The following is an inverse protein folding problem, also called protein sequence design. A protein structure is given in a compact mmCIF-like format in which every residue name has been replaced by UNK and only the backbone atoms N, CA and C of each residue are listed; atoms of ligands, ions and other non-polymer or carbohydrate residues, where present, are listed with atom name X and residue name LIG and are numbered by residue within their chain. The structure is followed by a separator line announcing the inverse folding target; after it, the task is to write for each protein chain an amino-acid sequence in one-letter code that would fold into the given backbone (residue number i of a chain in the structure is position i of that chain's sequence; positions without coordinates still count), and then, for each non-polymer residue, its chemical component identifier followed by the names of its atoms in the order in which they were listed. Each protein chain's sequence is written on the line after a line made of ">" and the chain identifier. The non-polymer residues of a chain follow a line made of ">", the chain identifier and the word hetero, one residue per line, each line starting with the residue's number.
data_IF_067102989313
#
_entry.id   IF_067102989313
#
_cell.length_a   1.000
_cell.length_b   1.000
_cell.length_c   1.000
_cell.angle_alpha   90.00
_cell.angle_beta   90.00
_cell.angle_gamma   90.00
#
_symmetry.space_group_name_H-M   'P 1'
#
loop_
_entity.id
_entity.type
_entity.pdbx_description
1 polymer ?
#
# COMPACT_ATOMS: atom_id res chain seq x y z
N UNK A 1 -0.24 -39.88 -35.55
CA UNK A 1 -0.34 -38.32 -35.40
C UNK A 1 0.69 -37.79 -34.04
N UNK A 2 1.70 -37.35 -34.50
CA UNK A 2 2.46 -36.27 -33.55
C UNK A 2 1.75 -34.87 -32.90
N UNK A 3 0.70 -35.13 -32.14
CA UNK A 3 -0.04 -34.06 -31.79
C UNK A 3 0.75 -32.90 -31.14
N UNK A 4 0.00 -31.88 -31.78
CA UNK A 4 0.80 -30.65 -30.89
C UNK A 4 1.36 -29.94 -29.50
N UNK A 5 1.99 -30.18 -29.10
CA UNK A 5 2.50 -30.06 -27.65
C UNK A 5 2.55 -28.36 -27.51
N UNK A 6 1.90 -27.84 -25.93
CA UNK A 6 2.35 -26.77 -25.91
C UNK A 6 3.48 -26.53 -24.77
N UNK A 7 4.36 -25.79 -25.09
CA UNK A 7 5.25 -25.32 -23.53
C UNK A 7 4.47 -24.58 -22.94
N UNK A 8 4.07 -25.07 -21.25
CA UNK A 8 4.26 -23.72 -19.89
C UNK A 8 4.99 -22.83 -20.20
N UNK A 9 4.73 -21.99 -20.22
CA UNK A 9 5.47 -20.37 -19.50
C UNK A 9 6.10 -20.19 -18.14
N UNK A 10 5.26 -20.95 -16.92
CA UNK A 10 6.00 -21.09 -16.21
C UNK A 10 7.01 -21.92 -15.47
N UNK A 11 6.79 -23.00 -16.15
CA UNK A 11 7.87 -24.47 -15.96
C UNK A 11 8.84 -24.74 -17.06
N UNK A 12 8.42 -24.66 -18.30
CA UNK A 12 8.84 -25.12 -19.47
C UNK A 12 8.49 -26.30 -19.98
N UNK A 13 7.47 -27.26 -19.17
CA UNK A 13 7.42 -28.41 -19.61
C UNK A 13 6.64 -28.34 -20.71
N UNK A 14 6.96 -29.21 -21.68
CA UNK A 14 6.32 -29.60 -22.48
C UNK A 14 4.67 -30.71 -22.36
N UNK A 15 3.73 -29.47 -22.88
CA UNK A 15 2.40 -30.60 -22.73
C UNK A 15 1.56 -31.10 -23.84
N UNK A 16 0.88 -31.80 -24.18
CA UNK A 16 0.18 -32.53 -24.66
C UNK A 16 -1.01 -31.30 -25.54
N UNK A 17 -1.32 -31.14 -26.16
CA UNK A 17 -2.48 -30.17 -27.28
C UNK A 17 -3.96 -30.42 -26.85
N UNK A 18 -3.96 -31.34 -25.89
CA UNK A 18 -5.20 -31.30 -25.25
C UNK A 18 -5.39 -31.37 -23.79
N UNK A 19 -4.37 -30.64 -23.51
CA UNK A 19 -4.32 -30.41 -22.07
C UNK A 19 -4.68 -28.79 -21.33
N UNK A 20 -5.42 -28.27 -20.77
CA UNK A 20 -5.21 -27.27 -21.07
C UNK A 20 -4.72 -26.40 -19.90
N UNK A 21 -3.68 -27.53 -18.94
CA UNK A 21 -3.18 -26.81 -17.41
C UNK A 21 -2.09 -28.01 -17.24
N UNK A 22 -0.95 -27.40 -17.21
CA UNK A 22 0.10 -27.78 -17.10
C UNK A 22 0.49 -29.24 -15.85
N UNK A 23 0.86 -30.09 -16.97
CA UNK A 23 1.11 -31.39 -16.13
C UNK A 23 1.50 -31.55 -14.40
N UNK A 24 3.17 -30.64 -14.92
CA UNK A 24 3.79 -30.42 -13.44
C UNK A 24 3.50 -29.62 -12.47
N UNK A 25 2.75 -28.35 -13.30
CA UNK A 25 2.88 -27.06 -12.24
C UNK A 25 1.78 -26.30 -12.50
N UNK A 26 0.81 -27.05 -12.86
CA UNK A 26 -0.92 -26.89 -12.89
C UNK A 26 -1.10 -25.65 -13.45
N UNK A 27 -0.05 -24.54 -14.07
CA UNK A 27 -0.63 -23.28 -14.67
C UNK A 27 -1.10 -23.51 -16.32
N UNK A 28 -2.15 -22.84 -16.35
CA UNK A 28 -3.21 -22.51 -17.67
C UNK A 28 -2.35 -22.30 -18.60
N UNK A 29 -2.29 -23.08 -19.52
CA UNK A 29 -2.28 -22.86 -21.32
C UNK A 29 -2.50 -21.29 -21.41
N UNK A 30 -3.28 -20.67 -20.76
CA UNK A 30 -3.80 -19.34 -21.10
C UNK A 30 -3.47 -18.53 -20.14
N UNK A 31 -2.73 -18.75 -19.41
CA UNK A 31 -2.47 -18.22 -17.90
C UNK A 31 -1.71 -16.77 -18.24
N UNK A 32 -2.77 -15.59 -17.30
CA UNK A 32 -2.17 -14.05 -17.41
C UNK A 32 -0.59 -14.24 -16.88
N UNK A 33 0.13 -13.44 -16.54
CA UNK A 33 1.30 -13.26 -16.51
C UNK A 33 1.49 -13.29 -14.90
N UNK A 34 0.17 -12.77 -14.09
CA UNK A 34 0.44 -13.09 -12.57
C UNK A 34 -0.34 -14.19 -12.35
N UNK A 35 -0.34 -15.07 -13.04
CA UNK A 35 -0.76 -16.67 -12.79
C UNK A 35 0.75 -17.08 -13.17
N UNK A 36 1.30 -17.45 -14.16
CA UNK A 36 2.78 -17.71 -14.34
C UNK A 36 3.56 -17.14 -13.39
N UNK A 37 3.40 -16.14 -12.85
CA UNK A 37 4.30 -15.73 -11.90
C UNK A 37 4.06 -16.67 -10.75
N UNK A 38 2.76 -16.88 -10.29
CA UNK A 38 2.17 -17.48 -9.20
C UNK A 38 2.89 -19.18 -9.20
N UNK A 39 2.53 -19.55 -10.28
CA UNK A 39 3.49 -21.17 -10.84
C UNK A 39 5.08 -21.21 -10.94
N UNK A 40 5.53 -20.03 -11.42
CA UNK A 40 6.83 -19.99 -11.37
C UNK A 40 7.93 -19.88 -10.16
N UNK A 41 7.06 -18.88 -9.28
CA UNK A 41 7.76 -18.85 -8.20
C UNK A 41 6.67 -18.45 -7.00
N UNK A 42 6.08 -19.48 -6.16
CA UNK A 42 5.22 -19.14 -5.56
C UNK A 42 5.26 -18.62 -4.21
N UNK A 43 6.63 -18.86 -3.66
CA UNK A 43 7.09 -18.13 -2.35
C UNK A 43 6.91 -16.54 -2.50
N UNK A 44 7.96 -16.09 -4.09
CA UNK A 44 8.18 -15.04 -3.91
C UNK A 44 7.50 -14.29 -4.62
N UNK A 45 5.96 -14.57 -5.06
CA UNK A 45 4.69 -13.65 -5.38
C UNK A 45 3.91 -13.82 -3.89
N UNK A 46 3.54 -14.89 -3.30
CA UNK A 46 3.38 -14.66 -2.02
C UNK A 46 3.79 -13.78 -0.92
N UNK A 47 5.20 -13.89 -0.85
CA UNK A 47 5.93 -12.55 0.00
C UNK A 47 5.55 -11.30 -1.07
N UNK A 48 5.50 -10.60 -1.94
CA UNK A 48 5.45 -9.54 -2.47
C UNK A 48 3.91 -9.11 -2.47
N UNK A 49 3.06 -10.46 -2.56
CA UNK A 49 1.74 -9.59 -2.18
C UNK A 49 1.32 -9.27 -1.06
N UNK A 50 2.14 -10.41 0.23
CA UNK A 50 2.10 -9.89 1.54
C UNK A 50 2.54 -8.65 1.46
N UNK A 51 3.72 -8.07 1.18
CA UNK A 51 4.23 -6.60 1.50
C UNK A 51 3.38 -5.72 0.91
N UNK A 52 2.91 -5.94 0.04
CA UNK A 52 1.79 -4.87 -0.43
C UNK A 52 0.34 -4.57 0.16
N UNK A 53 0.05 -5.93 0.69
CA UNK A 53 -0.98 -5.87 1.66
C UNK A 53 -0.53 -5.10 3.18
N UNK A 54 0.39 -4.97 3.42
CA UNK A 54 1.44 -4.45 4.84
C UNK A 54 1.15 -3.10 4.54
N UNK A 55 1.65 -2.59 3.09
CA UNK A 55 1.61 -1.67 2.65
C UNK A 55 0.06 -0.74 2.78
N UNK A 56 -0.97 -1.44 2.14
CA UNK A 56 -1.88 -0.89 2.11
C UNK A 56 -2.92 -0.81 3.68
N UNK A 57 -2.42 -1.74 4.30
CA UNK A 57 -2.73 -1.53 5.48
C UNK A 57 -2.16 -0.18 6.33
N UNK A 58 -1.45 -0.04 6.16
CA UNK A 58 -0.63 1.42 6.98
C UNK A 58 -0.83 2.80 6.59
N UNK A 59 -1.34 2.53 4.64
CA UNK A 59 -1.44 3.86 4.06
C UNK A 59 -2.67 5.21 4.53
N UNK A 60 -4.21 4.15 5.17
CA UNK A 60 -5.00 5.36 5.84
C UNK A 60 -4.81 5.63 7.29
N UNK A 61 -3.93 5.15 7.80
CA UNK A 61 -3.54 5.64 9.22
C UNK A 61 -3.27 7.11 8.83
N UNK A 62 -1.77 7.18 8.24
CA UNK A 62 -1.31 8.35 7.84
C UNK A 62 -2.27 9.20 7.63
N UNK A 63 -2.85 9.18 6.71
CA UNK A 63 -4.28 10.64 6.18
C UNK A 63 -4.85 10.55 7.40
N UNK A 64 -5.33 9.48 8.17
CA UNK A 64 -6.33 9.84 9.11
C UNK A 64 -6.74 10.64 10.09
N UNK A 65 -5.28 11.39 10.62
CA UNK A 65 -5.32 13.07 11.36
C UNK A 65 -5.37 13.95 10.60
N UNK A 66 -5.45 13.72 9.45
CA UNK A 66 -5.91 15.16 8.44
C UNK A 66 -7.39 15.07 8.25
N UNK A 67 -7.24 13.58 7.62
CA UNK A 67 -9.24 13.59 7.69
C UNK A 67 -10.26 14.27 8.62
N UNK A 68 -9.44 13.29 10.21
CA UNK A 68 -10.02 13.94 11.36
C UNK A 68 -10.30 15.63 11.60
N UNK A 69 -9.39 16.10 11.53
CA UNK A 69 -9.53 17.44 11.95
C UNK A 69 -10.30 18.46 10.47
N UNK A 70 -10.08 17.80 9.22
CA UNK A 70 -11.18 18.23 8.12
C UNK A 70 -12.33 17.77 8.94
N UNK A 71 -12.87 16.91 8.93
CA UNK A 71 -14.76 16.63 9.52
C UNK A 71 -14.74 16.96 10.83
N UNK A 72 -14.10 17.33 11.55
CA UNK A 72 -14.22 18.11 12.75
C UNK A 72 -14.40 19.68 12.85
N UNK A 73 -13.27 20.11 11.54
CA UNK A 73 -13.70 21.65 11.27
C UNK A 73 -15.06 22.10 11.21
N UNK A 74 -15.66 20.90 9.82
CA UNK A 74 -16.87 21.06 9.22
C UNK A 74 -17.68 20.87 9.94
N UNK A 75 -17.83 20.63 11.02
CA UNK A 75 -19.16 20.50 12.26
C UNK A 75 -19.81 19.14 11.90
N UNK A 76 -18.89 17.79 10.89
CA UNK A 76 -19.44 16.46 10.73
C UNK A 76 -19.10 15.73 11.86
N UNK A 77 -19.48 15.73 13.03
CA UNK A 77 -18.99 15.18 14.36
C UNK A 77 -19.22 13.71 13.88
N UNK A 78 -20.63 13.17 13.24
CA UNK A 78 -21.04 11.69 13.08
C UNK A 78 -19.97 11.41 12.11
N UNK A 79 -19.37 11.54 11.07
CA UNK A 79 -18.34 11.16 9.84
C UNK A 79 -17.08 11.31 10.82
N UNK A 80 -16.72 12.04 11.43
CA UNK A 80 -15.74 12.07 11.91
C UNK A 80 -15.56 10.56 12.92
N UNK A 81 -16.66 10.68 13.97
CA UNK A 81 -16.62 9.13 14.98
C UNK A 81 -16.56 7.88 13.95
N UNK A 82 -17.06 7.88 13.06
CA UNK A 82 -17.30 6.76 11.89
C UNK A 82 -15.51 6.16 12.21
N UNK A 83 -14.42 7.65 11.14
CA UNK A 83 -13.44 7.62 11.15
C UNK A 83 -12.52 7.05 12.04
N UNK A 84 -12.76 7.54 13.61
CA UNK A 84 -12.08 7.20 14.57
C UNK A 84 -12.50 5.44 15.24
N UNK A 85 -13.66 4.97 14.64
CA UNK A 85 -14.14 3.78 14.95
C UNK A 85 -13.56 2.99 13.96
N UNK A 86 -12.96 3.35 12.79
CA UNK A 86 -12.66 2.36 11.79
C UNK A 86 -10.91 2.61 11.86
N UNK A 87 -10.46 3.96 12.24
CA UNK A 87 -9.07 3.77 12.25
C UNK A 87 -8.32 2.91 13.32
N UNK A 88 -9.34 3.11 14.81
CA UNK A 88 -9.39 2.16 15.72
C UNK A 88 -9.13 0.76 15.66
N UNK A 89 -10.20 0.28 14.83
CA UNK A 89 -10.27 -1.17 14.20
C UNK A 89 -8.79 -1.32 13.41
N UNK A 90 -8.61 -0.44 12.78
CA UNK A 90 -7.10 -0.65 11.56
C UNK A 90 -6.06 -0.98 12.61
N UNK A 91 -5.93 0.10 13.91
CA UNK A 91 -4.91 0.09 14.36
C UNK A 91 -4.73 -1.79 15.30
N UNK A 92 -6.15 -1.81 15.99
CA UNK A 92 -6.03 -3.43 16.74
C UNK A 92 -5.88 -4.65 15.70
N UNK A 93 -6.51 -4.47 14.72
CA UNK A 93 -6.13 -5.45 13.21
C UNK A 93 -4.75 -5.49 13.01
N UNK A 94 -3.77 -4.85 13.15
CA UNK A 94 -2.70 -4.38 12.39
C UNK A 94 -1.42 -4.23 13.51
N UNK A 95 -1.71 -4.09 15.08
CA UNK A 95 -1.23 -3.93 15.95
C UNK A 95 0.02 -4.17 15.71
N UNK A 96 0.72 -5.61 15.88
CA UNK A 96 1.96 -6.55 15.84
C UNK A 96 2.83 -5.73 14.65
N UNK A 97 1.93 -5.76 13.88
CA UNK A 97 2.75 -4.22 12.00
C UNK A 97 3.30 -3.21 12.26
N UNK A 98 2.19 -2.44 13.43
CA UNK A 98 2.65 -1.12 14.08
C UNK A 98 3.54 -1.24 14.52
N UNK A 99 3.78 -1.94 16.01
CA UNK A 99 4.24 -2.06 16.54
C UNK A 99 6.12 -2.42 16.30
N UNK A 100 6.16 -3.09 15.30
CA UNK A 100 7.63 -3.42 14.21
C UNK A 100 7.72 -1.98 13.78
N UNK A 101 6.67 -1.52 12.96
CA UNK A 101 6.98 -0.18 12.71
C UNK A 101 7.61 1.19 13.32
N UNK A 102 7.34 0.80 15.02
CA UNK A 102 7.81 2.04 16.12
C UNK A 102 9.17 1.20 16.31
N UNK A 103 9.28 0.23 16.40
CA UNK A 103 10.57 -0.60 16.71
C UNK A 103 12.03 0.66 15.87
N UNK A 104 11.52 0.34 14.45
CA UNK A 104 12.45 1.04 13.37
C UNK A 104 12.35 3.04 14.16
N UNK A 105 12.86 3.76 14.21
CA UNK A 105 12.99 5.34 15.13
C UNK A 105 13.29 5.79 13.63
N UNK A 106 13.97 5.58 12.40
CA UNK A 106 13.89 6.20 11.58
C UNK A 106 12.40 6.13 10.82
N UNK A 107 11.69 4.80 10.57
CA UNK A 107 10.35 3.98 10.08
C UNK A 107 9.51 5.15 10.24
N UNK A 108 9.31 4.91 11.92
CA UNK A 108 8.25 5.83 12.74
C UNK A 108 8.49 7.26 12.97
N UNK A 109 10.10 7.86 12.95
CA UNK A 109 10.07 9.45 12.29
C UNK A 109 9.75 9.90 11.19
N UNK A 110 9.48 9.42 10.09
CA UNK A 110 9.51 9.93 8.62
C UNK A 110 7.41 9.41 8.43
N UNK A 111 7.08 8.56 8.97
CA UNK A 111 5.76 8.52 8.55
C UNK A 111 4.68 9.07 10.11
N UNK A 112 5.35 9.98 10.97
CA UNK A 112 5.13 10.93 11.94
C UNK A 112 5.14 11.92 11.30
N UNK A 113 6.25 12.52 10.97
CA UNK A 113 6.65 13.69 10.02
C UNK A 113 5.63 14.04 9.14
N UNK A 114 5.95 12.71 8.31
CA UNK A 114 4.49 12.88 6.97
C UNK A 114 3.33 13.51 7.12
N UNK A 115 2.86 12.54 8.39
CA UNK A 115 1.27 12.85 8.70
C UNK A 115 1.19 14.32 9.33
N UNK A 116 2.20 14.62 10.28
CA UNK A 116 2.22 15.85 11.13
C UNK A 116 2.38 17.08 10.13
N UNK A 117 3.21 16.82 8.81
CA UNK A 117 3.52 17.58 8.03
C UNK A 117 1.89 18.06 7.26
N UNK A 118 1.41 17.07 6.75
CA UNK A 118 -0.34 17.32 6.21
C UNK A 118 -1.12 17.45 7.05
N UNK A 119 -0.96 17.50 8.62
CA UNK A 119 -2.18 18.21 9.52
C UNK A 119 -1.53 19.22 9.55
N UNK A 120 -0.54 19.82 9.67
CA UNK A 120 0.01 21.45 9.65
C UNK A 120 -0.35 22.18 8.65
N UNK A 121 -0.62 21.08 7.33
CA UNK A 121 -0.96 22.12 6.25
C UNK A 121 -2.02 22.38 6.23
N UNK A 122 -3.20 21.35 6.68
CA UNK A 122 -4.29 21.55 6.21
C UNK A 122 -4.94 22.68 7.33
N UNK A 123 -3.81 22.42 8.41
CA UNK A 123 -4.66 23.66 9.41
C UNK A 123 -4.49 24.95 8.99
N UNK A 124 -2.90 25.04 8.53
CA UNK A 124 -2.48 26.64 8.04
C UNK A 124 -3.53 26.78 6.69
N UNK A 125 -4.37 25.78 6.19
CA UNK A 125 -5.25 26.10 4.85
C UNK A 125 -6.30 26.30 5.33
N UNK A 126 -7.01 25.71 6.34
CA UNK A 126 -8.43 26.05 7.40
C UNK A 126 -8.09 27.44 7.71
N UNK A 127 -7.05 27.92 8.92
CA UNK A 127 -7.19 28.83 9.54
C UNK A 127 -6.42 29.98 9.14
N UNK A 128 -5.86 30.17 7.88
CA UNK A 128 -4.96 31.09 7.51
C UNK A 128 -5.21 31.41 6.36
N UNK A 129 -5.29 30.58 5.80
CA UNK A 129 -5.47 30.91 4.41
C UNK A 129 -6.86 31.25 3.90
N UNK A 130 -7.12 32.67 3.47
CA UNK A 130 -8.68 32.70 2.82
C UNK A 130 -8.75 32.03 1.22
N UNK A 131 -10.08 31.80 0.97
CA UNK A 131 -10.38 30.86 -0.06
C UNK A 131 -10.18 31.60 -1.11
N UNK A 132 -10.37 32.90 -1.05
CA UNK A 132 -9.99 33.85 -2.31
C UNK A 132 -8.56 34.08 -2.59
N UNK A 133 -7.39 33.28 -2.31
CA UNK A 133 -6.06 33.41 -2.07
C UNK A 133 -5.77 32.86 -3.18
N UNK A 134 -4.76 33.52 -4.27
CA UNK A 134 -4.23 32.90 -5.07
C UNK A 134 -3.39 31.40 -4.74
N UNK A 135 -2.60 31.91 -3.07
CA UNK A 135 -1.98 30.65 -2.33
C UNK A 135 -2.74 29.34 -1.82
N UNK A 136 -4.83 29.31 -2.36
CA UNK A 136 -4.71 28.17 -2.47
C UNK A 136 -4.40 27.00 -3.46
N UNK A 137 -3.91 27.73 -4.55
CA UNK A 137 -3.58 26.85 -5.89
C UNK A 137 -2.09 26.33 -5.86
N UNK A 138 -1.55 27.30 -5.32
CA UNK A 138 -0.24 26.91 -4.94
C UNK A 138 -0.11 25.99 -3.57
N UNK A 139 -1.11 25.81 -2.50
CA UNK A 139 -0.82 25.35 -1.51
C UNK A 139 -1.39 23.46 -2.04
N UNK A 140 -2.15 23.71 -3.21
CA UNK A 140 -3.21 22.65 -3.75
C UNK A 140 -1.95 21.48 -4.88
N UNK A 141 -0.79 22.53 -5.17
CA UNK A 141 0.03 21.60 -6.05
C UNK A 141 1.39 21.32 -5.48
N UNK A 142 1.43 21.96 -4.25
CA UNK A 142 2.33 21.59 -2.96
C UNK A 142 1.67 20.07 -2.68
N UNK A 143 0.83 20.44 -2.05
CA UNK A 143 -0.31 18.76 -1.06
C UNK A 143 0.37 17.82 -2.25
N UNK A 144 -0.10 17.86 -3.55
CA UNK A 144 0.04 16.92 -4.38
C UNK A 144 1.07 16.52 -5.02
N UNK A 145 2.17 17.23 -4.78
CA UNK A 145 3.68 16.89 -5.15
C UNK A 145 4.15 16.26 -3.68
N UNK A 146 4.19 16.95 -2.93
CA UNK A 146 4.73 15.88 -1.40
C UNK A 146 3.51 15.03 -1.12
N UNK A 147 2.33 14.82 -1.44
CA UNK A 147 1.65 13.50 -1.43
C UNK A 147 2.36 12.20 -2.34
N UNK A 148 2.49 12.77 -3.72
CA UNK A 148 2.59 12.03 -4.37
C UNK A 148 4.42 11.34 -4.06
N UNK A 149 5.31 11.86 -3.75
CA UNK A 149 6.40 12.05 -3.92
C UNK A 149 7.00 11.01 -2.39
N UNK A 150 5.61 11.29 -1.80
CA UNK A 150 5.85 10.39 0.16
C UNK A 150 5.94 9.50 -0.31
N UNK A 151 4.05 9.21 -1.12
CA UNK A 151 3.49 8.06 -1.36
C UNK A 151 4.82 6.99 -2.83
N UNK A 152 5.23 7.78 -3.70
CA UNK A 152 6.48 7.19 -4.21
C UNK A 152 7.40 6.75 -3.61
N UNK A 153 7.78 7.34 -2.62
CA UNK A 153 8.91 6.68 -1.84
C UNK A 153 8.44 5.31 -0.48
N UNK A 154 7.62 5.64 -0.19
CA UNK A 154 6.69 4.78 0.75
C UNK A 154 6.52 3.58 0.11
N UNK A 155 6.04 3.12 -1.63
CA UNK A 155 6.22 2.43 -2.17
C UNK A 155 7.18 1.31 -3.00
N UNK A 156 8.05 1.98 -3.14
CA UNK A 156 9.62 1.95 -3.84
C UNK A 156 10.34 1.97 -3.21
N UNK A 157 10.47 2.74 -1.89
CA UNK A 157 11.41 3.19 -0.96
C UNK A 157 12.15 1.88 -0.39
N UNK A 158 13.45 1.85 -0.52
CA UNK A 158 14.65 0.61 -0.21
C UNK A 158 14.22 0.46 1.29
N UNK A 159 14.21 1.37 2.12
CA UNK A 159 13.90 1.77 3.56
C UNK A 159 12.65 0.72 4.10
N UNK A 160 11.40 1.48 3.18
CA UNK A 160 9.92 0.65 3.30
C UNK A 160 10.00 -0.49 3.04
N UNK A 161 10.38 -0.94 1.96
CA UNK A 161 10.50 -2.16 1.54
C UNK A 161 11.36 -3.10 2.16
N UNK A 162 12.46 -3.14 2.73
CA UNK A 162 13.18 -4.22 3.71
C UNK A 162 12.67 -4.22 5.02
N UNK A 163 11.84 -3.21 5.64
CA UNK A 163 11.42 -3.30 6.53
C UNK A 163 10.32 -4.06 6.47
N UNK A 164 9.06 -3.91 5.48
CA UNK A 164 7.93 -5.21 5.30
C UNK A 164 8.87 -6.75 4.69
N UNK A 165 9.99 -6.70 4.40
CA UNK A 165 10.53 -7.80 3.69
C UNK A 165 10.97 -8.48 5.16
N UNK A 166 11.43 -7.41 6.35
CA UNK A 166 12.10 -8.01 7.28
C UNK A 166 10.98 -8.78 8.50
N UNK A 167 9.83 -7.69 8.22
CA UNK A 167 8.56 -7.98 9.12
C UNK A 167 7.80 -9.52 8.52
N UNK A 168 7.69 -9.17 7.91
CA UNK A 168 7.48 -10.79 6.81
C UNK A 168 8.33 -11.82 6.63
N UNK A 169 9.53 -12.14 7.63
CA UNK A 169 10.50 -13.12 7.38
C UNK A 169 9.88 -13.60 9.25
N UNK A 170 9.41 -12.28 10.11
CA UNK A 170 9.83 -13.12 11.64
C UNK A 170 8.09 -13.08 11.94
N UNK A 171 7.28 -13.16 11.30
CA UNK A 171 6.03 -13.05 11.07
C UNK A 171 5.66 -14.79 10.83
#
# INVERSE_FOLDING_TARGET
>A
MKGYRWTCNACSFGNDSNKTHCTNCGCSSTAGTEDIEKHKNPEGFNKRTKIEEYKKQVLPLLFSPCFLAIYMHNGKIEIALLLFISVSFLITKNLKLLQYICTDKKAKTMLVTFSGVLLVFFLVRIYLIPNNSSLVGWGLMFYFMFTFGFLFYFSKGKRFSRLFEQFYKES
#
